data_IF_475662631169
#
_entry.id   IF_475662631169
#
_cell.length_a   1.000
_cell.length_b   1.000
_cell.length_c   1.000
_cell.angle_alpha   90.00
_cell.angle_beta   90.00
_cell.angle_gamma   90.00
#
_symmetry.space_group_name_H-M   'P 1'
#
loop_
_entity.id
_entity.type
_entity.pdbx_description
1 polymer ?
#
# COMPACT_ATOMS: atom_id res chain seq x y z
N UNK A 1 -80.52 -42.71 -2.90
CA UNK A 1 -80.51 -43.64 -3.60
C UNK A 1 -81.12 -44.20 -4.55
N UNK A 2 -80.53 -45.27 -5.52
CA UNK A 2 -81.89 -45.81 -6.71
C UNK A 2 -82.01 -44.80 -7.48
N UNK A 3 -82.25 -44.96 -9.13
CA UNK A 3 -81.56 -45.79 -10.19
C UNK A 3 -82.30 -45.49 -11.57
N UNK A 4 -81.72 -45.37 -12.43
CA UNK A 4 -82.36 -45.86 -13.93
C UNK A 4 -83.45 -45.34 -14.72
N UNK A 5 -83.68 -45.45 -16.04
CA UNK A 5 -83.28 -45.83 -16.67
C UNK A 5 -83.73 -45.45 -18.37
N UNK A 6 -82.98 -44.77 -19.28
CA UNK A 6 -82.98 -45.15 -20.64
C UNK A 6 -83.86 -45.36 -21.90
N UNK A 7 -83.55 -44.75 -23.26
CA UNK A 7 -83.70 -45.23 -24.57
C UNK A 7 -83.27 -43.94 -25.34
N UNK A 8 -82.10 -43.99 -26.24
CA UNK A 8 -82.14 -44.58 -27.48
C UNK A 8 -82.06 -43.84 -28.81
N UNK A 9 -81.09 -43.72 -29.95
CA UNK A 9 -81.95 -43.20 -30.87
C UNK A 9 -80.55 -42.31 -31.12
N UNK A 10 -79.84 -42.37 -32.80
CA UNK A 10 -79.79 -43.43 -33.34
C UNK A 10 -78.47 -43.20 -34.67
N UNK A 11 -78.09 -44.25 -34.81
CA UNK A 11 -76.89 -44.46 -35.40
C UNK A 11 -76.55 -43.87 -36.78
N UNK A 12 -75.56 -42.66 -36.94
CA UNK A 12 -75.09 -42.75 -38.59
C UNK A 12 -73.19 -43.07 -38.10
N UNK A 13 -72.48 -43.97 -38.77
CA UNK A 13 -71.39 -44.02 -38.94
C UNK A 13 -70.18 -43.57 -39.18
N UNK A 14 -69.60 -43.19 -39.01
CA UNK A 14 -68.08 -42.83 -39.47
C UNK A 14 -66.47 -43.31 -38.83
N UNK A 15 -66.09 -44.20 -39.54
CA UNK A 15 -65.04 -44.72 -38.94
C UNK A 15 -63.68 -43.98 -39.63
N UNK A 16 -62.89 -43.44 -39.11
CA UNK A 16 -61.48 -42.58 -39.23
C UNK A 16 -60.86 -42.90 -37.79
N UNK A 17 -60.35 -44.56 -38.39
CA UNK A 17 -59.14 -45.07 -37.56
C UNK A 17 -57.67 -44.17 -37.37
N UNK A 18 -58.11 -43.37 -36.58
CA UNK A 18 -56.82 -42.10 -36.10
C UNK A 18 -56.16 -43.46 -35.53
N UNK A 19 -54.89 -44.09 -36.29
CA UNK A 19 -53.67 -44.34 -35.80
C UNK A 19 -52.91 -43.72 -35.20
N UNK A 20 -53.11 -43.30 -33.48
CA UNK A 20 -52.55 -42.61 -32.83
C UNK A 20 -51.42 -43.21 -32.67
N UNK A 21 -50.17 -42.94 -33.45
CA UNK A 21 -49.00 -43.44 -33.37
C UNK A 21 -48.58 -42.68 -31.47
N UNK A 22 -48.45 -43.36 -30.78
CA UNK A 22 -48.03 -43.27 -29.28
C UNK A 22 -46.72 -43.49 -29.37
N UNK A 23 -45.54 -41.95 -30.03
CA UNK A 23 -44.24 -42.05 -29.75
C UNK A 23 -43.93 -42.64 -28.27
N UNK A 24 -43.52 -43.63 -27.80
CA UNK A 24 -42.86 -43.31 -26.13
C UNK A 24 -42.59 -42.07 -25.19
N UNK A 25 -43.46 -42.04 -24.69
CA UNK A 25 -43.11 -40.87 -24.18
C UNK A 25 -41.72 -40.94 -23.34
N UNK A 26 -40.48 -40.52 -23.27
CA UNK A 26 -39.43 -40.73 -23.10
C UNK A 26 -39.33 -40.57 -21.45
N UNK A 27 -39.53 -41.11 -20.38
CA UNK A 27 -39.40 -40.47 -19.31
C UNK A 27 -37.84 -39.47 -19.07
N UNK A 28 -38.00 -38.29 -19.32
CA UNK A 28 -37.27 -36.89 -19.22
C UNK A 28 -36.98 -37.13 -17.53
N UNK A 29 -35.90 -37.78 -17.39
CA UNK A 29 -35.74 -37.94 -15.91
C UNK A 29 -35.33 -36.47 -15.78
N UNK A 30 -35.67 -36.28 -14.45
CA UNK A 30 -35.51 -34.61 -14.12
C UNK A 30 -33.93 -34.54 -13.77
N UNK A 31 -33.20 -33.50 -14.30
CA UNK A 31 -31.60 -33.24 -14.21
C UNK A 31 -31.63 -32.63 -12.33
N UNK A 32 -31.16 -33.85 -12.18
CA UNK A 32 -30.76 -33.65 -10.12
C UNK A 32 -29.43 -32.83 -10.32
N UNK A 33 -29.75 -31.50 -10.05
CA UNK A 33 -28.46 -30.96 -9.78
C UNK A 33 -28.49 -30.77 -8.11
N UNK A 34 -27.21 -30.36 -7.58
CA UNK A 34 -26.98 -30.30 -6.14
C UNK A 34 -25.38 -29.18 -6.25
N UNK A 35 -25.86 -27.97 -5.15
CA UNK A 35 -24.32 -27.18 -4.98
C UNK A 35 -23.48 -28.19 -4.04
N UNK A 36 -22.28 -27.18 -3.96
CA UNK A 36 -21.32 -27.30 -3.15
C UNK A 36 -20.17 -26.27 -3.02
N UNK A 37 -19.73 -25.72 -2.02
CA UNK A 37 -19.05 -24.26 -1.81
C UNK A 37 -17.77 -25.22 -1.46
N UNK A 38 -16.98 -23.64 -2.03
CA UNK A 38 -15.27 -23.71 -1.60
C UNK A 38 -14.84 -22.72 -0.63
N UNK A 39 -14.10 -22.90 -0.04
CA UNK A 39 -13.75 -22.06 0.94
C UNK A 39 -12.17 -21.48 1.33
N UNK A 40 -11.52 -20.60 1.67
CA UNK A 40 -10.14 -20.25 1.64
C UNK A 40 -10.52 -18.97 2.76
N UNK A 41 -9.33 -19.32 3.40
CA UNK A 41 -8.99 -18.18 4.94
C UNK A 41 -7.81 -17.44 4.73
N UNK A 42 -7.61 -16.18 5.01
CA UNK A 42 -5.86 -15.53 5.21
C UNK A 42 -6.14 -15.65 6.53
N UNK A 43 -4.57 -14.91 7.22
CA UNK A 43 -4.40 -14.53 8.68
C UNK A 43 -3.74 -13.52 8.18
N UNK A 44 -3.99 -12.47 9.09
CA UNK A 44 -2.98 -11.60 8.92
C UNK A 44 -2.09 -11.24 9.37
N UNK A 45 -1.04 -10.45 8.81
CA UNK A 45 0.62 -9.93 9.02
C UNK A 45 1.01 -8.75 9.66
N UNK A 46 2.19 -8.51 9.39
CA UNK A 46 2.38 -7.41 10.58
C UNK A 46 2.51 -5.26 9.05
N UNK A 47 2.72 -5.29 10.19
CA UNK A 47 2.92 -3.43 9.28
C UNK A 47 4.24 -3.08 9.84
N UNK A 48 4.88 -3.29 8.57
CA UNK A 48 6.27 -2.91 8.43
C UNK A 48 7.20 -2.47 7.57
N UNK A 49 8.02 -1.82 7.57
CA UNK A 49 8.64 -1.07 7.14
C UNK A 49 9.95 -1.98 5.99
N UNK A 50 10.02 -2.31 5.24
CA UNK A 50 10.67 -3.36 4.23
C UNK A 50 11.98 -2.63 3.62
N UNK A 51 12.30 -1.39 3.32
CA UNK A 51 13.27 -0.35 3.48
C UNK A 51 13.26 0.64 3.15
N UNK A 52 14.60 1.59 3.83
CA UNK A 52 14.63 2.72 4.00
C UNK A 52 15.95 3.17 3.11
N UNK A 53 16.45 4.23 2.54
CA UNK A 53 17.25 5.05 2.32
C UNK A 53 18.66 5.63 2.76
N UNK A 54 19.87 5.38 2.32
CA UNK A 54 20.78 5.84 2.86
C UNK A 54 20.54 7.45 2.37
N UNK A 55 21.86 8.46 2.70
CA UNK A 55 21.93 9.53 2.37
C UNK A 55 23.62 10.14 1.94
N UNK A 56 23.20 9.69 1.03
CA UNK A 56 25.05 9.81 0.42
C UNK A 56 24.91 10.90 -0.12
N UNK A 57 25.52 11.85 -0.41
CA UNK A 57 25.79 13.10 -0.52
C UNK A 57 27.24 13.48 -1.44
N UNK A 58 27.85 12.72 -1.05
CA UNK A 58 29.11 12.42 -2.39
C UNK A 58 30.52 12.77 -1.47
N UNK A 59 31.30 12.98 -2.34
CA UNK A 59 32.80 13.83 -2.18
C UNK A 59 33.19 15.03 -2.72
N UNK A 60 33.50 16.29 -2.10
CA UNK A 60 33.42 17.34 -2.26
C UNK A 60 34.62 18.03 -1.63
N UNK A 61 35.22 18.96 -2.41
CA UNK A 61 36.84 20.12 -1.66
C UNK A 61 35.93 20.84 -0.95
N UNK A 62 36.74 21.27 0.08
CA UNK A 62 36.56 22.08 1.35
C UNK A 62 36.25 23.46 0.71
N UNK A 63 34.67 24.17 1.03
CA UNK A 63 34.78 25.34 0.49
C UNK A 63 34.20 26.66 2.14
N UNK A 64 34.98 27.71 1.22
CA UNK A 64 34.51 28.50 2.83
C UNK A 64 33.21 29.68 2.46
N UNK A 65 32.55 29.33 1.86
CA UNK A 65 31.12 29.60 1.36
C UNK A 65 30.06 28.42 1.73
N UNK A 66 29.08 29.19 2.09
CA UNK A 66 27.65 28.11 2.07
C UNK A 66 27.74 27.48 1.08
N UNK A 67 27.76 25.80 0.80
CA UNK A 67 27.12 25.13 0.07
C UNK A 67 26.31 23.71 0.27
N UNK A 68 25.16 24.18 -0.62
CA UNK A 68 24.44 22.75 -0.45
C UNK A 68 24.66 21.88 -1.27
N UNK A 69 24.61 20.72 -0.71
CA UNK A 69 24.67 19.09 -2.08
C UNK A 69 23.25 18.40 -2.01
N UNK A 70 23.46 18.11 -3.04
CA UNK A 70 22.29 16.68 -3.39
C UNK A 70 22.77 15.78 -3.59
N UNK A 71 21.39 14.50 -2.94
CA UNK A 71 21.56 13.38 -2.84
C UNK A 71 21.97 12.80 -3.97
N UNK A 72 22.88 11.39 -4.21
CA UNK A 72 23.48 11.35 -5.45
C UNK A 72 22.94 10.22 -6.18
N UNK A 73 22.06 9.85 -5.63
CA UNK A 73 20.74 8.87 -6.00
C UNK A 73 19.16 9.45 -5.41
N UNK A 74 17.93 8.86 -5.96
CA UNK A 74 16.99 8.78 -5.54
C UNK A 74 16.78 7.80 -4.57
N UNK A 75 16.12 8.78 -3.78
CA UNK A 75 15.89 8.35 -2.16
C UNK A 75 14.58 7.41 -2.10
N UNK A 76 14.86 6.52 -1.78
CA UNK A 76 12.91 5.43 -2.22
C UNK A 76 12.64 4.84 -0.56
N UNK A 77 11.68 4.65 -0.34
CA UNK A 77 11.51 3.70 1.20
C UNK A 77 10.18 2.57 0.94
N UNK A 78 9.85 1.54 1.28
CA UNK A 78 8.82 0.65 1.12
C UNK A 78 8.72 0.03 2.60
N UNK A 79 6.85 0.27 2.18
CA UNK A 79 6.47 0.14 3.73
C UNK A 79 4.98 -1.04 3.64
N UNK A 80 4.97 -2.18 3.79
CA UNK A 80 3.86 -2.93 3.71
C UNK A 80 3.06 -2.93 4.66
N UNK A 81 2.19 -2.67 4.33
CA UNK A 81 0.68 -3.17 5.66
C UNK A 81 -0.04 -4.63 5.05
N UNK A 82 -0.24 -5.65 6.12
CA UNK A 82 -0.32 -6.90 5.80
C UNK A 82 -1.30 -6.95 6.95
N UNK A 83 -1.54 -6.30 7.81
CA UNK A 83 -2.85 -6.34 8.99
C UNK A 83 -4.08 -6.63 8.35
N UNK A 84 -4.67 -6.32 7.55
CA UNK A 84 -5.94 -6.85 7.10
C UNK A 84 -7.13 -5.42 7.64
N UNK A 85 -6.42 -4.64 8.15
CA UNK A 85 -6.96 -3.24 8.68
C UNK A 85 -7.05 -2.43 7.59
N UNK A 86 -8.18 -1.53 8.03
CA UNK A 86 -7.76 0.35 7.66
C UNK A 86 -7.67 0.94 8.17
N UNK A 87 -6.43 0.61 9.50
CA UNK A 87 -6.34 1.63 10.34
C UNK A 87 -4.91 2.05 9.93
N UNK A 88 -4.98 3.89 9.91
CA UNK A 88 -3.68 4.46 9.65
C UNK A 88 -2.30 4.03 10.28
N UNK A 89 -1.33 4.35 10.04
CA UNK A 89 -0.18 4.92 10.46
C UNK A 89 0.85 5.88 9.72
N UNK A 90 1.82 5.96 10.86
CA UNK A 90 2.74 7.24 10.75
C UNK A 90 4.48 6.64 10.20
N UNK A 91 4.92 7.16 9.18
CA UNK A 91 6.40 6.79 9.36
C UNK A 91 7.26 8.52 9.88
N UNK A 92 8.44 8.18 10.60
CA UNK A 92 9.03 9.21 10.76
C UNK A 92 10.58 8.76 10.94
N UNK A 93 11.27 10.00 10.48
CA UNK A 93 12.63 10.00 10.53
C UNK A 93 13.19 11.08 11.69
N UNK A 94 14.05 10.42 12.16
CA UNK A 94 14.94 10.88 13.84
C UNK A 94 16.24 11.18 12.82
N UNK A 95 16.86 12.70 12.58
CA UNK A 95 18.81 12.66 12.54
C UNK A 95 19.15 12.31 14.48
N UNK A 96 19.70 11.68 14.22
CA UNK A 96 19.66 11.43 15.75
C UNK A 96 20.91 12.50 16.20
N UNK A 97 22.11 13.18 15.48
CA UNK A 97 22.75 13.75 16.15
C UNK A 97 23.00 14.26 14.78
N UNK A 98 24.34 15.57 14.80
CA UNK A 98 24.62 15.95 14.29
C UNK A 98 26.21 15.16 13.25
N UNK A 99 26.01 16.00 11.77
CA UNK A 99 27.08 14.94 11.19
C UNK A 99 28.43 15.40 11.86
N UNK A 100 29.73 13.86 12.06
CA UNK A 100 30.75 14.03 13.07
C UNK A 100 31.41 13.39 12.11
N UNK A 101 32.59 13.67 12.39
CA UNK A 101 33.81 12.55 11.85
C UNK A 101 34.45 11.56 12.72
N UNK A 102 34.78 10.43 12.26
CA UNK A 102 35.00 9.56 13.53
C UNK A 102 35.57 10.41 14.71
N UNK A 103 36.48 10.83 15.03
CA UNK A 103 37.02 12.17 16.07
C UNK A 103 35.93 12.77 16.87
N UNK A 104 34.49 12.74 15.91
CA UNK A 104 33.94 13.58 16.86
C UNK A 104 33.36 14.62 16.60
N UNK A 105 33.97 15.41 15.49
CA UNK A 105 34.03 16.99 15.35
C UNK A 105 33.26 16.78 14.36
N UNK A 106 32.14 18.31 15.17
CA UNK A 106 31.06 18.25 14.48
C UNK A 106 30.78 18.81 13.18
N UNK A 107 29.99 18.79 11.80
CA UNK A 107 29.57 19.33 11.26
C UNK A 107 28.14 20.50 11.25
N UNK A 108 28.96 21.60 12.10
CA UNK A 108 28.40 22.36 13.10
C UNK A 108 27.31 23.28 12.09
N UNK A 109 25.84 23.70 12.28
CA UNK A 109 24.94 23.99 11.44
C UNK A 109 24.66 23.47 9.99
N UNK A 110 25.24 22.38 9.92
CA UNK A 110 25.25 21.49 8.60
C UNK A 110 23.26 20.90 8.41
N UNK A 111 22.92 21.21 7.96
CA UNK A 111 21.33 20.82 7.77
C UNK A 111 20.83 20.36 6.56
N UNK A 112 19.86 19.02 6.94
CA UNK A 112 19.50 18.20 5.96
C UNK A 112 18.14 18.70 5.53
N UNK A 113 17.41 18.92 3.71
CA UNK A 113 16.06 18.88 3.80
C UNK A 113 15.54 18.62 2.51
N UNK A 114 14.65 17.46 3.08
CA UNK A 114 13.85 16.82 1.69
C UNK A 114 12.77 17.84 1.61
N UNK A 115 12.55 17.93 0.39
CA UNK A 115 11.30 18.77 -0.23
C UNK A 115 10.49 17.44 -0.87
N UNK A 116 9.51 17.91 -1.42
CA UNK A 116 7.94 16.92 -1.66
C UNK A 116 8.74 15.58 -2.15
N UNK A 117 8.32 14.48 -1.93
CA UNK A 117 8.27 13.27 -2.41
C UNK A 117 7.06 12.86 -3.55
N UNK A 118 7.06 11.74 -4.07
CA UNK A 118 5.88 11.15 -4.32
C UNK A 118 5.42 9.53 -3.91
N UNK A 119 4.18 9.04 -3.99
CA UNK A 119 3.97 7.83 -3.53
C UNK A 119 3.06 7.29 -4.25
N UNK A 120 3.17 5.94 -4.58
CA UNK A 120 2.49 4.88 -5.00
C UNK A 120 2.26 3.79 -4.28
N UNK A 121 0.94 3.48 -4.34
CA UNK A 121 -0.27 4.41 -4.93
C UNK A 121 0.12 5.44 -3.69
N UNK A 122 -0.81 6.59 -3.97
CA UNK A 122 -0.86 7.59 -3.68
C UNK A 122 -2.56 7.69 -2.80
N UNK A 123 -3.15 6.67 -2.83
CA UNK A 123 -4.82 6.85 -1.85
C UNK A 123 -4.36 6.87 -0.31
N UNK A 124 -5.17 7.90 0.24
CA UNK A 124 -4.74 8.02 1.88
C UNK A 124 -3.76 8.16 2.38
N UNK A 125 -2.63 8.17 1.38
CA UNK A 125 -1.11 8.88 1.84
C UNK A 125 -0.90 10.41 1.56
N UNK A 126 -0.43 11.09 2.73
CA UNK A 126 -0.15 12.29 2.60
C UNK A 126 1.74 12.15 2.84
N UNK A 127 2.06 13.33 1.81
CA UNK A 127 3.68 13.37 2.13
C UNK A 127 3.80 15.17 2.61
N UNK A 128 4.77 15.49 3.96
CA UNK A 128 5.17 16.70 3.76
C UNK A 128 5.41 17.25 2.26
N UNK A 129 5.17 18.55 2.05
CA UNK A 129 5.95 19.53 1.10
C UNK A 129 7.09 19.86 1.54
N UNK A 130 7.65 19.47 2.66
CA UNK A 130 8.82 19.98 3.15
C UNK A 130 8.94 19.25 4.59
N UNK A 131 10.61 19.15 4.32
CA UNK A 131 11.54 18.02 5.88
C UNK A 131 12.25 18.79 6.18
N UNK A 132 12.48 19.20 7.53
CA UNK A 132 13.67 19.94 7.77
C UNK A 132 14.56 18.49 8.76
N UNK A 133 15.29 17.96 8.91
CA UNK A 133 15.88 17.42 9.97
C UNK A 133 16.70 18.09 10.38
N UNK A 134 16.36 18.01 11.97
CA UNK A 134 16.70 18.25 13.00
C UNK A 134 17.29 17.46 14.62
N UNK A 135 18.65 17.82 13.97
CA UNK A 135 19.33 16.53 14.80
C UNK A 135 18.75 16.39 16.66
N UNK A 136 18.12 15.16 16.79
CA UNK A 136 17.43 14.74 18.13
C UNK A 136 15.66 15.07 17.90
N UNK A 137 15.45 15.29 16.89
CA UNK A 137 14.05 15.53 16.89
C UNK A 137 13.47 14.22 15.57
N UNK A 138 12.52 14.12 16.01
CA UNK A 138 11.85 13.38 14.69
C UNK A 138 11.00 14.17 13.99
N UNK A 139 10.65 13.79 12.98
CA UNK A 139 9.62 14.47 11.88
C UNK A 139 9.18 13.54 10.92
N UNK A 140 7.73 13.89 10.92
CA UNK A 140 7.18 13.16 10.02
C UNK A 140 7.29 12.89 8.03
N UNK A 141 7.59 11.86 7.82
CA UNK A 141 7.89 11.03 6.46
C UNK A 141 6.82 11.30 5.40
N UNK A 142 5.99 10.43 6.30
CA UNK A 142 4.83 9.93 4.85
C UNK A 142 3.69 9.24 6.45
N UNK A 143 2.33 9.79 5.53
CA UNK A 143 1.35 9.13 6.70
C UNK A 143 0.28 8.48 5.62
N UNK A 144 -0.56 7.43 6.50
CA UNK A 144 -1.08 6.88 6.01
C UNK A 144 -2.74 6.91 6.88
N UNK A 145 -3.82 7.54 6.18
CA UNK A 145 -4.90 8.26 7.12
C UNK A 145 -5.94 6.52 6.74
N UNK A 146 -5.85 5.60 6.32
CA UNK A 146 -6.33 4.32 6.22
C UNK A 146 -5.88 3.56 5.08
N UNK A 147 -7.06 2.95 4.01
CA UNK A 147 -6.85 2.16 2.87
C UNK A 147 -5.80 2.94 2.10
N UNK A 148 -4.91 2.76 2.08
CA UNK A 148 -3.99 2.84 1.11
C UNK A 148 -4.65 2.07 -0.84
N UNK A 149 -5.23 1.45 -0.72
CA UNK A 149 -5.32 0.72 -1.87
C UNK A 149 -4.56 -0.59 -2.40
N UNK A 150 -3.57 -0.69 -1.84
CA UNK A 150 -2.46 -1.42 -1.73
C UNK A 150 -1.90 -2.00 -0.27
N UNK A 151 -1.45 -3.23 -0.12
CA UNK A 151 -0.31 -3.41 0.71
C UNK A 151 0.97 -3.59 1.04
N UNK A 152 1.00 -2.58 -0.60
CA UNK A 152 3.01 -2.04 -0.57
C UNK A 152 2.75 -0.80 -0.72
N UNK A 153 3.09 0.24 -0.29
CA UNK A 153 3.17 1.52 0.18
C UNK A 153 4.60 1.97 -0.18
N UNK A 154 5.04 2.55 -1.81
CA UNK A 154 6.45 2.68 -1.78
C UNK A 154 6.59 4.39 -1.73
N UNK A 155 7.42 5.46 -0.75
CA UNK A 155 7.66 6.63 -1.57
C UNK A 155 8.75 7.02 -2.04
N UNK A 156 8.92 7.98 -2.47
CA UNK A 156 10.26 8.30 -3.56
C UNK A 156 10.51 9.80 -3.63
N UNK A 157 11.49 10.30 -3.46
CA UNK A 157 12.41 11.67 -3.21
C UNK A 157 13.53 11.43 -4.51
N UNK A 158 13.40 12.47 -5.26
CA UNK A 158 14.41 12.72 -6.40
C UNK A 158 15.69 13.54 -5.40
N UNK A 159 16.91 12.60 -6.11
CA UNK A 159 18.26 13.06 -5.48
C UNK A 159 18.22 14.14 -5.12
N UNK A 160 17.93 15.24 -6.10
CA UNK A 160 18.16 16.84 -5.95
C UNK A 160 16.83 17.61 -5.24
N UNK A 161 16.17 16.55 -4.33
CA UNK A 161 15.26 17.51 -3.50
C UNK A 161 15.36 17.11 -2.52
N UNK A 162 16.58 16.03 -1.83
CA UNK A 162 16.97 15.87 -0.54
C UNK A 162 18.95 16.43 -0.76
N UNK A 163 18.70 17.65 -0.38
CA UNK A 163 19.86 18.36 0.22
C UNK A 163 20.46 18.47 1.57
N UNK A 164 21.59 18.39 1.51
CA UNK A 164 22.98 19.28 2.68
C UNK A 164 23.52 20.32 2.47
N UNK A 165 22.77 21.33 3.15
CA UNK A 165 23.72 22.49 3.70
C UNK A 165 24.41 22.77 4.40
N UNK A 166 25.80 23.17 4.03
CA UNK A 166 26.88 23.15 4.98
C UNK A 166 27.17 25.01 4.91
N UNK A 167 27.49 25.06 6.21
CA UNK A 167 27.58 26.84 6.31
C UNK A 167 29.46 26.81 5.71
N UNK A 168 29.54 28.05 5.28
CA UNK A 168 31.17 28.54 5.18
C UNK A 168 32.15 28.64 6.07
N UNK A 169 31.17 29.14 7.17
CA UNK A 169 31.98 29.82 8.50
C UNK A 169 32.23 28.57 9.02
N UNK A 170 31.63 27.25 9.08
CA UNK A 170 32.21 25.69 9.87
C UNK A 170 33.17 25.46 9.10
N UNK A 171 33.56 24.87 10.72
CA UNK A 171 35.34 24.31 10.46
C UNK A 171 35.42 23.22 9.91
N UNK A 172 35.61 22.56 8.69
CA UNK A 172 35.64 21.47 7.75
C UNK A 172 36.88 21.31 7.85
N UNK A 173 36.97 19.74 7.96
CA UNK A 173 37.92 18.54 7.82
C UNK A 173 38.28 17.77 6.86
N UNK A 174 39.31 17.46 6.14
CA UNK A 174 39.39 16.30 4.85
C UNK A 174 39.20 15.19 5.13
N UNK A 175 38.08 14.46 5.91
CA UNK A 175 37.74 13.43 6.46
C UNK A 175 36.09 12.89 6.18
N UNK A 176 35.27 12.01 6.45
CA UNK A 176 33.90 11.35 6.13
C UNK A 176 33.84 12.54 7.27
N UNK A 177 32.07 12.63 6.89
CA UNK A 177 31.22 12.92 8.24
C UNK A 177 30.03 12.27 7.94
N UNK A 178 29.39 11.91 9.36
CA UNK A 178 28.30 11.06 9.03
C UNK A 178 27.64 11.05 9.91
N UNK A 179 26.23 10.73 10.13
CA UNK A 179 24.98 10.45 11.45
C UNK A 179 24.38 9.64 11.08
N UNK A 180 23.37 8.90 11.90
CA UNK A 180 22.34 7.83 11.53
C UNK A 180 21.06 8.67 11.85
N UNK A 181 20.18 8.09 10.73
CA UNK A 181 18.64 8.06 10.39
C UNK A 181 17.87 6.83 11.37
N UNK A 182 17.35 7.21 12.23
CA UNK A 182 16.33 6.29 12.93
C UNK A 182 14.99 6.68 11.83
N UNK A 183 14.75 5.23 11.73
CA UNK A 183 13.06 5.53 10.78
C UNK A 183 11.82 4.61 11.97
N UNK A 184 11.19 4.94 12.16
CA UNK A 184 10.01 4.59 13.02
C UNK A 184 8.93 4.65 12.35
N UNK A 185 8.05 3.29 12.35
CA UNK A 185 6.90 3.26 11.71
C UNK A 185 5.88 3.32 12.66
N UNK A 186 4.91 3.95 13.38
CA UNK A 186 4.01 3.63 14.70
C UNK A 186 2.39 3.60 13.97
N UNK A 187 1.43 2.61 14.18
CA UNK A 187 0.41 2.45 13.89
C UNK A 187 -0.54 3.66 14.47
N UNK A 188 -1.20 4.06 14.15
CA UNK A 188 -1.89 5.62 14.71
C UNK A 188 -3.06 4.93 15.36
N UNK A 189 -3.42 4.49 16.56
CA UNK A 189 -4.93 3.94 16.82
C UNK A 189 -6.01 4.75 16.30
N UNK A 190 -7.03 4.09 15.64
CA UNK A 190 -8.38 4.30 15.57
C UNK A 190 -9.05 4.86 16.48
N UNK A 191 -9.10 5.87 17.21
CA UNK A 191 -10.36 5.97 18.02
C UNK A 191 -11.64 5.97 17.10
N UNK A 192 -12.17 4.91 17.27
CA UNK A 192 -13.37 4.64 16.87
C UNK A 192 -14.47 5.31 17.02
#
# INVERSE_FOLDING_TARGET
MKKKKVYVGSLVLGLLLVVCYMLPVSKVKAAMSTNSDSSISFQAGALSILSVPNFEFGTWEISPVNRTYSLQADASIAVADLRGSTSGWTLTVKQETQLKTQQNEELSGAQILMKAGTATPSTAITLPSQIQLIPGNAATVMTCSGNAGSNLIQATWQGKNVTLTVPGSTSKYATQYTCTLTWTLADVPTNE
#
